data_IF_439108131164
#
_entry.id   IF_439108131164
#
_cell.length_a   1.000
_cell.length_b   1.000
_cell.length_c   1.000
_cell.angle_alpha   90.00
_cell.angle_beta   90.00
_cell.angle_gamma   90.00
#
_symmetry.space_group_name_H-M   'P 1'
#
loop_
_entity.id
_entity.type
_entity.pdbx_description
1 polymer ?
#
# COMPACT_ATOMS: atom_id res chain seq x y z
N UNK A 1 -59.83 9.90 -1.17
CA UNK A 1 -58.40 10.77 -1.12
C UNK A 1 -56.93 10.44 -1.92
N UNK A 2 -56.59 11.24 -3.33
CA UNK A 2 -55.77 10.44 -4.02
C UNK A 2 -54.61 10.15 -3.81
N UNK A 3 -53.73 9.68 -4.67
CA UNK A 3 -51.92 9.79 -4.79
C UNK A 3 -51.68 10.42 -5.70
N UNK A 4 -50.71 10.98 -5.50
CA UNK A 4 -50.47 12.06 -6.30
C UNK A 4 -49.28 11.16 -7.78
N UNK A 5 -49.69 11.62 -8.47
CA UNK A 5 -48.92 10.56 -10.22
C UNK A 5 -47.30 11.47 -10.09
N UNK A 6 -46.29 11.13 -10.40
CA UNK A 6 -45.16 11.20 -10.79
C UNK A 6 -45.27 11.64 -12.22
N UNK A 7 -44.59 12.47 -13.24
CA UNK A 7 -45.18 12.56 -14.22
C UNK A 7 -43.54 12.26 -15.21
N UNK A 8 -43.46 11.48 -15.60
CA UNK A 8 -42.25 10.93 -16.04
C UNK A 8 -41.69 11.62 -17.31
N UNK A 9 -42.60 12.95 -18.12
CA UNK A 9 -42.07 13.02 -19.06
C UNK A 9 -41.48 14.62 -18.93
N UNK A 10 -40.47 14.50 -18.07
CA UNK A 10 -39.87 15.89 -17.67
C UNK A 10 -38.19 15.78 -18.07
N UNK A 11 -37.58 14.41 -17.27
CA UNK A 11 -36.15 14.14 -17.34
C UNK A 11 -35.65 13.21 -19.02
N UNK A 12 -36.66 12.79 -19.56
CA UNK A 12 -35.96 12.21 -20.67
C UNK A 12 -35.08 13.31 -21.89
N UNK A 13 -35.82 14.50 -21.46
CA UNK A 13 -35.61 15.49 -22.69
C UNK A 13 -34.10 16.08 -21.84
N UNK A 14 -33.51 16.07 -21.17
CA UNK A 14 -31.96 16.30 -19.94
C UNK A 14 -31.59 15.26 -20.71
N UNK A 15 -31.62 13.98 -20.88
CA UNK A 15 -30.39 13.10 -21.26
C UNK A 15 -30.25 12.94 -22.74
N UNK A 16 -31.24 13.27 -23.68
CA UNK A 16 -31.12 13.38 -25.33
C UNK A 16 -29.86 14.56 -25.32
N UNK A 17 -29.70 15.32 -24.87
CA UNK A 17 -28.71 16.57 -24.85
C UNK A 17 -27.29 16.45 -25.05
N UNK A 18 -27.18 15.73 -23.87
CA UNK A 18 -25.98 15.14 -23.43
C UNK A 18 -25.26 13.95 -24.67
N UNK A 19 -25.96 13.19 -25.36
CA UNK A 19 -25.55 12.26 -25.89
C UNK A 19 -25.65 12.85 -27.61
N UNK A 20 -26.22 13.54 -27.65
CA UNK A 20 -25.57 14.36 -29.25
C UNK A 20 -24.45 15.40 -29.07
N UNK A 21 -23.67 15.50 -27.75
CA UNK A 21 -22.27 16.20 -27.88
C UNK A 21 -21.05 14.92 -27.83
N UNK A 22 -21.25 13.70 -27.71
CA UNK A 22 -20.33 12.48 -27.58
C UNK A 22 -20.16 12.16 -28.93
N UNK A 23 -20.71 12.46 -29.94
CA UNK A 23 -20.67 11.63 -31.42
C UNK A 23 -19.97 12.73 -32.31
N UNK A 24 -19.70 13.56 -31.77
CA UNK A 24 -19.01 14.44 -33.24
C UNK A 24 -17.12 14.34 -33.34
N UNK A 25 -16.70 13.42 -32.94
CA UNK A 25 -15.41 12.89 -32.49
C UNK A 25 -14.74 11.70 -33.11
N UNK A 26 -15.55 11.32 -34.31
CA UNK A 26 -14.74 10.26 -35.00
C UNK A 26 -15.81 10.14 -36.44
N UNK A 27 -15.27 10.76 -37.52
CA UNK A 27 -15.35 10.60 -38.79
C UNK A 27 -14.84 11.94 -39.85
N UNK A 28 -13.81 11.63 -40.40
CA UNK A 28 -12.89 11.81 -41.62
C UNK A 28 -11.24 11.34 -41.32
N UNK A 29 -11.23 10.71 -42.47
CA UNK A 29 -11.74 10.20 -43.54
C UNK A 29 -11.25 9.16 -44.02
N UNK A 30 -11.64 8.55 -45.33
CA UNK A 30 -11.20 7.19 -46.59
C UNK A 30 -10.73 7.90 -47.92
N UNK A 31 -10.19 7.36 -47.96
CA UNK A 31 -9.46 7.30 -50.10
C UNK A 31 -8.28 6.41 -50.07
N UNK A 32 -8.74 4.68 -49.99
CA UNK A 32 -8.75 4.31 -51.61
C UNK A 32 -7.25 4.16 -52.14
N UNK A 33 -6.66 3.13 -52.51
CA UNK A 33 -6.77 2.26 -54.04
C UNK A 33 -6.50 0.95 -53.82
N UNK A 34 -7.01 -0.07 -53.97
CA UNK A 34 -6.30 -1.25 -54.55
C UNK A 34 -4.86 -1.18 -55.43
N UNK A 35 -4.23 -2.39 -56.02
CA UNK A 35 -3.79 -2.84 -56.97
C UNK A 35 -3.41 -4.56 -56.20
N UNK A 36 -4.16 -4.87 -56.89
CA UNK A 36 -4.01 -6.30 -57.35
C UNK A 36 -3.18 -6.92 -57.96
N UNK A 37 -1.81 -7.90 -57.52
CA UNK A 37 -1.47 -9.03 -58.61
C UNK A 37 -0.69 -10.41 -58.21
N UNK A 38 -1.69 -11.68 -58.39
CA UNK A 38 -1.11 -12.48 -58.29
C UNK A 38 0.00 -13.26 -58.98
N UNK A 39 1.15 -14.05 -58.53
CA UNK A 39 1.73 -14.64 -59.46
C UNK A 39 2.32 -15.76 -58.15
N UNK A 40 2.16 -17.33 -58.22
CA UNK A 40 2.44 -18.10 -58.08
C UNK A 40 3.61 -19.04 -58.41
N UNK A 41 4.90 -19.28 -58.19
CA UNK A 41 5.30 -20.55 -58.42
C UNK A 41 6.00 -21.27 -57.04
N UNK A 42 5.34 -22.46 -57.55
CA UNK A 42 6.11 -24.08 -56.71
C UNK A 42 7.14 -23.77 -56.99
N UNK A 43 8.25 -24.11 -55.53
CA UNK A 43 9.06 -25.32 -55.85
C UNK A 43 9.27 -25.85 -54.65
N UNK A 44 9.77 -27.44 -54.59
CA UNK A 44 9.71 -28.11 -53.42
C UNK A 44 11.15 -28.21 -52.87
N UNK A 45 11.16 -28.73 -51.72
CA UNK A 45 12.06 -29.23 -50.65
C UNK A 45 13.46 -28.72 -50.32
N UNK A 46 13.51 -28.75 -49.41
CA UNK A 46 15.18 -28.96 -48.40
C UNK A 46 15.29 -29.14 -47.65
N UNK A 47 15.64 -29.74 -46.39
CA UNK A 47 15.86 -29.63 -45.31
C UNK A 47 17.16 -29.05 -45.12
N UNK A 48 17.42 -27.86 -44.61
CA UNK A 48 18.05 -26.99 -44.59
C UNK A 48 18.74 -26.18 -43.49
N UNK A 49 19.59 -26.46 -42.62
CA UNK A 49 20.04 -26.06 -41.50
C UNK A 49 19.52 -24.03 -41.57
N UNK A 50 19.23 -23.73 -40.93
CA UNK A 50 19.44 -22.31 -40.57
C UNK A 50 20.09 -21.98 -39.24
N UNK A 51 21.50 -20.98 -38.91
CA UNK A 51 21.80 -20.13 -38.59
C UNK A 51 21.46 -19.89 -37.02
N UNK A 52 22.10 -19.64 -36.02
CA UNK A 52 22.55 -19.07 -35.32
C UNK A 52 22.34 -17.57 -35.16
N UNK A 53 20.97 -16.98 -35.30
CA UNK A 53 20.70 -15.64 -35.49
C UNK A 53 21.39 -15.21 -33.71
N UNK A 54 21.85 -14.65 -33.84
CA UNK A 54 22.41 -13.11 -32.88
C UNK A 54 21.22 -12.93 -32.17
N UNK A 55 21.01 -13.29 -31.54
CA UNK A 55 20.51 -13.02 -29.85
C UNK A 55 21.60 -11.89 -29.40
N UNK A 56 21.75 -10.67 -29.37
CA UNK A 56 22.76 -9.25 -28.93
C UNK A 56 21.77 -9.56 -27.25
N UNK A 57 22.87 -10.34 -26.47
CA UNK A 57 22.50 -10.53 -25.50
C UNK A 57 23.14 -9.08 -24.67
N UNK A 58 21.89 -8.10 -24.61
CA UNK A 58 22.07 -6.57 -24.06
C UNK A 58 22.30 -7.11 -22.84
N UNK A 59 23.42 -7.96 -22.19
CA UNK A 59 24.34 -7.17 -21.39
C UNK A 59 24.24 -6.05 -20.80
N UNK A 60 23.42 -5.53 -20.44
CA UNK A 60 23.25 -3.61 -20.07
C UNK A 60 24.75 -4.16 -18.99
N UNK A 61 25.87 -3.62 -19.08
CA UNK A 61 26.51 -3.04 -18.32
C UNK A 61 26.47 -2.86 -17.54
N UNK A 62 26.30 -3.33 -16.34
CA UNK A 62 25.90 -2.79 -14.82
C UNK A 62 26.72 -1.76 -14.71
N UNK A 63 26.15 -0.47 -14.25
CA UNK A 63 26.48 0.64 -14.17
C UNK A 63 27.38 0.49 -12.66
N UNK A 64 28.79 0.32 -12.30
CA UNK A 64 29.59 0.18 -11.44
C UNK A 64 28.90 0.08 -9.92
N UNK A 65 28.63 -1.50 -9.58
CA UNK A 65 27.44 -1.93 -8.74
C UNK A 65 27.04 -3.15 -8.49
N UNK A 66 26.61 -3.61 -7.57
CA UNK A 66 26.28 -4.84 -7.01
C UNK A 66 24.45 -4.75 -6.90
N UNK A 67 23.60 -4.93 -7.77
CA UNK A 67 22.43 -4.29 -7.70
C UNK A 67 21.43 -5.71 -6.99
N UNK A 68 20.52 -5.31 -6.01
CA UNK A 68 19.25 -6.27 -5.95
C UNK A 68 17.90 -5.23 -6.62
N UNK A 69 16.98 -5.87 -6.86
CA UNK A 69 16.15 -5.62 -7.70
C UNK A 69 14.70 -6.06 -6.59
N UNK A 70 13.93 -4.48 -6.54
CA UNK A 70 12.77 -4.89 -5.81
C UNK A 70 11.40 -4.78 -6.92
N UNK A 71 10.55 -5.73 -7.29
CA UNK A 71 9.38 -5.70 -7.75
C UNK A 71 8.40 -5.68 -6.31
N UNK A 72 7.35 -4.69 -6.60
CA UNK A 72 6.91 -4.18 -5.99
C UNK A 72 4.77 -4.67 -6.27
N UNK A 73 4.28 -5.13 -5.09
CA UNK A 73 2.60 -5.47 -5.75
C UNK A 73 2.15 -5.43 -4.04
N UNK A 74 1.06 -5.08 -3.88
CA UNK A 74 0.04 -4.79 -2.99
C UNK A 74 -0.39 -3.39 -3.07
N UNK A 75 -0.68 -3.00 -1.87
CA UNK A 75 -1.01 -1.59 -1.86
C UNK A 75 0.06 -0.79 -0.98
N UNK A 76 -0.25 0.53 -0.86
CA UNK A 76 0.48 1.27 0.03
C UNK A 76 1.40 0.72 1.15
N UNK A 77 0.65 -0.05 2.40
CA UNK A 77 1.81 -0.61 3.22
C UNK A 77 2.38 -1.64 2.74
N UNK A 78 1.79 -2.55 2.09
CA UNK A 78 2.74 -3.70 1.93
C UNK A 78 4.12 -3.16 0.77
N UNK A 79 3.97 -1.92 0.31
CA UNK A 79 4.87 -1.63 -0.54
C UNK A 79 6.00 -0.92 0.11
N UNK A 80 5.65 -0.14 1.48
CA UNK A 80 6.26 0.51 2.55
C UNK A 80 7.05 -0.89 3.24
N UNK A 81 6.70 -1.72 3.35
CA UNK A 81 7.29 -2.76 3.82
C UNK A 81 8.59 -3.70 3.12
N UNK A 82 8.12 -4.01 1.94
CA UNK A 82 9.20 -4.59 0.22
C UNK A 82 10.21 -3.61 0.60
N UNK A 83 9.64 -2.03 0.29
CA UNK A 83 10.75 -1.33 0.61
C UNK A 83 11.93 -0.80 1.59
N UNK A 84 11.43 -0.63 3.00
CA UNK A 84 12.66 -0.75 4.23
C UNK A 84 12.75 -2.00 3.93
N UNK A 85 12.76 -3.34 3.95
CA UNK A 85 13.77 -4.62 4.00
C UNK A 85 14.62 -4.47 3.18
N UNK A 86 13.42 -3.94 1.64
CA UNK A 86 15.08 -4.16 0.50
C UNK A 86 16.01 -3.23 0.93
N UNK A 87 15.58 -2.24 1.46
CA UNK A 87 16.46 -1.13 1.20
C UNK A 87 17.28 -1.29 2.57
N UNK A 88 17.22 -2.18 3.62
CA UNK A 88 17.88 -2.54 5.10
C UNK A 88 18.89 -4.09 4.35
N UNK A 89 18.39 -4.79 3.22
CA UNK A 89 18.80 -5.53 2.89
C UNK A 89 20.22 -5.53 1.50
N UNK A 90 19.78 -4.63 1.27
CA UNK A 90 20.42 -3.85 0.02
C UNK A 90 21.83 -3.67 0.72
N UNK A 91 21.68 -1.93 1.83
CA UNK A 91 22.54 -1.15 2.44
C UNK A 91 23.83 -2.96 3.72
N UNK A 92 22.52 -3.45 3.88
CA UNK A 92 23.86 -4.37 4.40
C UNK A 92 25.00 -5.20 3.86
N UNK A 93 24.69 -5.94 2.57
CA UNK A 93 24.90 -6.48 1.36
C UNK A 93 25.93 -5.67 0.66
N UNK A 94 26.03 -4.22 0.96
CA UNK A 94 26.84 -3.34 -0.02
C UNK A 94 26.29 -2.94 -1.38
N UNK A 95 24.72 -3.70 -1.36
CA UNK A 95 24.16 -3.61 -2.75
C UNK A 95 23.46 -2.08 -3.31
N UNK A 96 22.96 -1.94 -4.40
CA UNK A 96 22.53 -0.96 -4.67
C UNK A 96 21.45 -1.22 -5.09
N UNK A 97 20.16 -0.71 -4.33
CA UNK A 97 18.60 -1.00 -4.80
C UNK A 97 18.37 -0.59 -5.84
N UNK A 98 17.95 -0.95 -6.72
CA UNK A 98 17.15 -0.49 -8.03
C UNK A 98 15.71 -0.79 -7.90
N UNK A 99 15.17 0.22 -8.57
CA UNK A 99 13.48 0.27 -8.22
C UNK A 99 12.92 0.48 -9.56
N UNK A 100 11.58 0.47 -9.57
CA UNK A 100 11.14 0.52 -11.04
C UNK A 100 11.10 2.43 -11.05
N UNK A 101 10.89 2.44 -12.44
CA UNK A 101 10.12 4.42 -12.18
C UNK A 101 8.92 4.47 -12.16
N UNK A 102 8.00 3.47 -12.02
CA UNK A 102 6.96 3.58 -12.16
C UNK A 102 6.70 3.35 -10.58
N UNK A 103 7.27 2.84 -9.32
CA UNK A 103 7.31 2.73 -8.13
C UNK A 103 6.18 3.68 -7.30
N UNK A 104 5.07 3.42 -6.86
CA UNK A 104 4.04 4.83 -6.76
C UNK A 104 4.56 5.16 -5.63
N UNK A 105 4.91 4.74 -4.64
CA UNK A 105 5.16 5.38 -2.45
C UNK A 105 6.62 6.41 -3.20
N UNK A 106 7.16 6.81 -4.28
CA UNK A 106 7.64 8.13 -5.17
C UNK A 106 6.87 9.39 -5.19
N UNK A 107 5.61 9.02 -4.98
CA UNK A 107 4.75 10.12 -5.21
C UNK A 107 4.19 10.22 -3.85
N UNK A 108 4.30 10.28 -2.73
CA UNK A 108 3.58 10.05 -1.58
C UNK A 108 5.03 10.31 -0.58
N UNK A 109 6.33 9.65 -0.79
CA UNK A 109 7.45 10.02 0.12
C UNK A 109 8.64 10.56 -0.80
N UNK A 110 9.58 11.53 -0.13
CA UNK A 110 10.93 11.77 -0.33
C UNK A 110 12.17 10.63 -0.72
N UNK A 111 11.76 9.39 -1.24
CA UNK A 111 12.19 8.61 -0.83
C UNK A 111 13.84 8.63 -1.76
N UNK A 112 14.73 8.73 -1.40
CA UNK A 112 16.38 9.00 -1.21
C UNK A 112 17.24 7.51 -1.25
N UNK A 113 18.71 7.54 -1.37
CA UNK A 113 19.26 6.40 -1.76
C UNK A 113 18.84 5.21 -2.75
N UNK A 114 17.95 5.31 -3.79
CA UNK A 114 17.59 4.47 -5.12
C UNK A 114 18.25 4.45 -6.01
N UNK A 115 17.90 3.46 -6.86
CA UNK A 115 18.23 4.12 -8.71
C UNK A 115 16.94 3.37 -9.12
N UNK A 116 16.45 4.71 -9.78
CA UNK A 116 15.55 4.57 -10.43
C UNK A 116 15.80 3.83 -12.13
N UNK A 117 14.89 2.69 -12.03
CA UNK A 117 15.16 2.23 -13.59
C UNK A 117 13.75 1.75 -14.36
N UNK A 118 13.78 1.84 -15.74
CA UNK A 118 12.23 1.94 -16.67
C UNK A 118 12.27 0.27 -16.43
N UNK A 119 11.01 -0.43 -16.19
CA UNK A 119 10.19 -1.24 -15.87
C UNK A 119 10.77 -2.67 -16.83
N UNK A 120 10.45 -2.13 -18.00
CA UNK A 120 11.33 -3.41 -19.36
C UNK A 120 12.82 -3.42 -19.21
N UNK A 121 13.45 -2.79 -18.65
CA UNK A 121 14.95 -2.66 -18.41
C UNK A 121 14.83 -4.09 -17.07
N UNK A 122 14.60 -3.44 -16.42
CA UNK A 122 14.44 -4.53 -14.99
C UNK A 122 14.06 -6.03 -15.40
N UNK A 123 13.13 -6.02 -15.99
CA UNK A 123 12.47 -7.18 -16.54
C UNK A 123 13.68 -7.90 -17.52
N UNK A 124 14.28 -7.50 -17.93
CA UNK A 124 15.20 -8.03 -19.18
C UNK A 124 16.82 -8.56 -18.57
N UNK A 125 16.76 -7.63 -16.88
CA UNK A 125 18.10 -8.64 -16.41
C UNK A 125 18.61 -9.57 -16.16
N UNK A 126 19.37 -10.41 -16.26
CA UNK A 126 20.00 -11.90 -15.50
C UNK A 126 19.55 -11.52 -14.02
N UNK A 127 18.89 -12.37 -13.48
CA UNK A 127 19.07 -12.26 -11.88
C UNK A 127 18.87 -13.87 -10.77
N UNK A 128 19.31 -13.52 -10.25
CA UNK A 128 19.45 -14.75 -9.04
C UNK A 128 17.98 -14.00 -8.23
N UNK A 129 17.02 -15.54 -8.14
CA UNK A 129 15.93 -15.17 -7.31
C UNK A 129 15.90 -15.55 -5.57
N UNK A 130 15.39 -14.82 -5.15
CA UNK A 130 15.27 -15.04 -3.49
C UNK A 130 14.09 -14.32 -2.33
N UNK A 131 13.26 -15.26 -2.31
CA UNK A 131 11.84 -14.97 -1.25
C UNK A 131 12.18 -15.01 -0.20
N UNK A 132 10.70 -14.24 0.50
CA UNK A 132 10.28 -15.06 1.80
C UNK A 132 9.07 -15.91 1.67
N UNK A 133 9.07 -16.73 0.69
CA UNK A 133 8.56 -17.63 0.54
C UNK A 133 6.70 -17.53 0.22
N UNK A 134 6.48 -16.19 0.79
CA UNK A 134 5.34 -15.87 0.48
C UNK A 134 4.97 -15.93 2.13
N UNK A 135 6.17 -16.83 3.11
CA UNK A 135 5.32 -16.16 4.46
C UNK A 135 4.66 -14.71 4.66
N UNK A 136 3.81 -14.69 5.42
CA UNK A 136 3.12 -13.77 6.39
C UNK A 136 4.02 -13.31 7.68
N UNK A 137 4.64 -12.24 7.17
CA UNK A 137 4.97 -11.60 8.84
C UNK A 137 6.10 -12.06 9.47
N UNK A 138 6.96 -12.92 8.63
CA UNK A 138 8.10 -14.14 9.27
C UNK A 138 9.56 -13.05 9.05
N UNK A 139 10.48 -13.26 9.55
CA UNK A 139 11.58 -12.85 9.76
C UNK A 139 12.30 -14.21 8.93
N UNK A 140 13.51 -13.88 7.72
CA UNK A 140 14.20 -15.30 7.32
C UNK A 140 15.66 -14.53 7.43
N UNK A 141 16.30 -15.05 8.57
CA UNK A 141 17.86 -14.99 8.60
C UNK A 141 18.86 -14.53 6.88
N UNK A 142 18.86 -15.83 6.53
CA UNK A 142 18.98 -15.74 5.55
C UNK A 142 19.06 -14.76 4.64
N UNK A 143 18.03 -14.09 4.50
CA UNK A 143 17.73 -13.08 3.57
C UNK A 143 18.95 -11.84 3.35
N UNK A 144 18.98 -11.87 5.03
CA UNK A 144 19.73 -10.61 5.19
C UNK A 144 21.47 -10.43 5.38
N UNK A 145 21.62 -12.31 3.94
CA UNK A 145 23.32 -12.24 3.86
C UNK A 145 23.42 -12.79 2.76
N UNK A 146 22.26 -12.34 1.85
CA UNK A 146 22.40 -12.45 0.50
C UNK A 146 23.90 -11.68 -0.17
N UNK A 147 24.86 -13.09 -0.91
CA UNK A 147 25.89 -13.12 -1.18
C UNK A 147 26.53 -13.04 -2.71
N UNK A 148 24.93 -13.09 -3.40
CA UNK A 148 25.29 -12.96 -5.10
C UNK A 148 24.46 -11.73 -5.60
N UNK A 149 25.15 -11.14 -6.39
CA UNK A 149 24.85 -9.60 -7.36
C UNK A 149 24.12 -10.51 -8.28
N UNK A 150 23.24 -9.32 -8.47
CA UNK A 150 21.92 -9.40 -9.47
C UNK A 150 20.86 -10.37 -8.70
N UNK A 151 20.36 -9.39 -8.20
CA UNK A 151 19.54 -10.40 -7.19
C UNK A 151 18.46 -9.79 -7.70
N UNK A 152 17.23 -11.02 -7.46
CA UNK A 152 15.64 -9.95 -7.31
C UNK A 152 15.14 -10.52 -6.23
N UNK A 153 14.73 -9.94 -5.28
CA UNK A 153 14.22 -10.14 -3.92
C UNK A 153 12.60 -10.11 -4.00
N UNK A 154 11.75 -11.08 -4.19
CA UNK A 154 10.43 -11.35 -4.06
C UNK A 154 10.20 -11.05 -2.74
N UNK A 155 8.75 -11.28 -2.38
CA UNK A 155 8.08 -11.19 -1.15
C UNK A 155 7.34 -10.12 -0.91
N UNK A 156 6.31 -9.72 0.39
CA UNK A 156 6.08 -8.61 1.07
C UNK A 156 7.02 -8.40 2.68
N UNK A 157 8.16 -9.19 2.65
CA UNK A 157 9.00 -9.22 3.81
C UNK A 157 8.43 -8.60 4.93
N UNK A 158 7.23 -8.79 5.52
CA UNK A 158 6.22 -7.67 6.36
C UNK A 158 7.00 -7.80 7.94
N UNK A 159 8.37 -7.96 7.57
CA UNK A 159 9.01 -8.14 9.32
C UNK A 159 9.98 -6.71 9.50
N UNK A 160 9.83 -6.21 10.49
CA UNK A 160 10.38 -4.79 11.59
C UNK A 160 12.04 -4.99 11.74
N UNK A 161 11.79 -6.62 11.99
CA UNK A 161 13.35 -6.88 12.00
C UNK A 161 14.48 -7.08 10.89
N UNK A 162 13.86 -6.76 9.55
CA UNK A 162 14.80 -7.11 8.45
C UNK A 162 14.94 -5.12 8.14
N UNK A 163 14.97 -3.79 9.27
CA UNK A 163 15.03 -2.62 8.92
C UNK A 163 15.20 -2.54 10.35
N UNK A 164 15.44 -3.11 11.27
CA UNK A 164 15.57 -2.76 12.89
C UNK A 164 17.36 -1.41 12.74
N UNK A 165 17.99 -2.15 12.58
CA UNK A 165 18.85 -1.45 12.53
C UNK A 165 19.26 -0.12 12.04
N UNK A 166 18.70 0.04 10.90
CA UNK A 166 18.35 0.85 9.81
C UNK A 166 17.18 2.36 10.16
N UNK A 167 16.14 2.19 11.13
CA UNK A 167 15.20 2.64 11.85
C UNK A 167 14.99 4.57 11.55
N UNK A 168 15.84 5.38 11.63
CA UNK A 168 16.24 6.59 11.09
C UNK A 168 16.54 6.68 10.03
N UNK A 169 16.91 5.82 9.48
CA UNK A 169 17.24 6.14 7.75
C UNK A 169 16.30 5.70 7.09
N UNK A 170 15.10 4.50 7.58
CA UNK A 170 13.93 4.05 6.56
C UNK A 170 13.15 5.16 7.36
N UNK A 171 12.98 5.91 8.49
CA UNK A 171 11.59 6.88 9.00
C UNK A 171 12.45 8.26 8.04
N UNK A 172 13.71 8.44 7.54
CA UNK A 172 13.91 9.75 6.91
C UNK A 172 13.46 9.01 5.56
N UNK A 173 13.62 8.14 4.93
CA UNK A 173 13.12 7.75 3.91
C UNK A 173 11.81 8.01 3.32
N UNK A 174 10.75 7.94 4.60
CA UNK A 174 9.43 8.08 4.49
C UNK A 174 8.44 9.19 5.14
N UNK A 175 9.45 10.37 4.88
CA UNK A 175 9.35 11.75 5.20
C UNK A 175 8.21 11.91 4.24
N UNK A 176 7.38 12.40 4.16
CA UNK A 176 6.25 12.54 2.89
C UNK A 176 6.22 14.10 2.32
N UNK A 177 5.73 13.86 0.72
CA UNK A 177 5.93 15.22 0.46
C UNK A 177 5.64 16.14 1.00
N UNK A 178 5.87 17.69 0.97
CA UNK A 178 5.42 18.52 1.48
C UNK A 178 4.29 19.03 1.61
N UNK A 179 3.33 18.84 0.35
CA UNK A 179 2.24 19.19 0.44
C UNK A 179 1.55 18.43 1.20
N UNK A 180 1.43 16.82 1.37
CA UNK A 180 0.82 16.00 2.17
C UNK A 180 1.01 15.73 3.04
N UNK A 181 2.19 16.05 3.90
CA UNK A 181 2.55 16.57 5.13
C UNK A 181 1.81 17.83 5.80
N UNK A 182 1.77 19.23 5.06
CA UNK A 182 1.23 20.66 5.31
C UNK A 182 -0.74 19.94 5.56
N UNK A 183 -1.29 19.50 4.74
CA UNK A 183 -2.09 19.10 4.29
C UNK A 183 -3.20 18.55 5.58
N UNK A 184 -2.49 17.66 5.89
CA UNK A 184 -2.67 16.62 7.52
C UNK A 184 -2.01 17.59 8.78
N UNK A 185 -1.03 17.88 8.56
CA UNK A 185 -1.09 18.75 10.36
C UNK A 185 -2.17 20.07 10.15
N UNK A 186 -2.43 20.86 8.72
CA UNK A 186 -3.91 21.79 8.82
C UNK A 186 -4.86 20.88 9.47
N UNK A 187 -5.13 19.72 9.05
CA UNK A 187 -6.15 18.67 9.45
C UNK A 187 -6.21 18.63 10.78
N UNK A 188 -5.23 18.19 11.03
CA UNK A 188 -4.44 17.63 13.03
C UNK A 188 -4.97 18.93 13.57
N UNK A 189 -4.60 19.96 13.52
CA UNK A 189 -4.10 21.39 14.03
C UNK A 189 -6.13 22.08 14.41
N UNK A 190 -6.72 22.11 13.13
CA UNK A 190 -8.23 22.24 13.26
C UNK A 190 -9.06 21.55 14.33
N UNK A 191 -8.57 20.16 14.17
CA UNK A 191 -9.41 18.84 15.12
C UNK A 191 -8.91 19.28 16.96
N UNK A 192 -7.87 19.75 16.68
CA UNK A 192 -7.41 20.05 18.23
C UNK A 192 -7.76 21.19 18.61
N UNK A 193 -8.28 22.08 17.81
CA UNK A 193 -8.81 23.79 18.35
C UNK A 193 -10.28 23.33 18.40
N UNK A 194 -11.03 22.48 17.50
CA UNK A 194 -12.19 22.10 17.83
C UNK A 194 -12.42 21.42 19.22
N UNK A 195 -11.87 20.89 19.88
CA UNK A 195 -11.71 19.80 20.70
C UNK A 195 -11.11 20.42 21.83
N UNK A 196 -10.61 21.70 21.57
CA UNK A 196 -9.51 22.25 23.08
C UNK A 196 -8.58 20.96 23.32
N UNK A 197 -7.84 20.23 22.43
CA UNK A 197 -7.23 19.19 22.57
C UNK A 197 -5.75 19.32 22.88
N UNK A 198 -5.01 18.54 23.79
CA UNK A 198 -3.54 18.52 24.14
C UNK A 198 -2.89 17.56 23.12
N UNK A 199 -3.79 16.55 22.89
CA UNK A 199 -3.54 15.02 22.35
C UNK A 199 -4.27 14.66 21.38
N UNK A 200 -3.42 13.81 20.33
CA UNK A 200 -4.98 13.13 19.08
C UNK A 200 -4.08 11.96 19.37
N UNK A 201 -5.16 11.13 19.07
CA UNK A 201 -4.98 9.47 18.90
C UNK A 201 -5.38 8.85 17.41
N UNK A 202 -4.92 8.85 16.78
CA UNK A 202 -4.96 8.33 15.18
C UNK A 202 -5.53 6.99 15.08
N UNK A 203 -6.82 6.86 14.71
CA UNK A 203 -7.28 5.72 15.10
C UNK A 203 -7.71 5.09 13.33
N UNK A 204 -7.45 4.16 12.92
CA UNK A 204 -6.91 3.44 11.86
C UNK A 204 -8.58 2.47 11.84
N UNK A 205 -9.89 2.34 11.54
CA UNK A 205 -10.68 1.49 11.05
C UNK A 205 -10.46 0.73 9.89
N UNK A 206 -10.46 -0.45 9.45
CA UNK A 206 -10.37 -1.07 8.65
C UNK A 206 -11.26 -2.14 8.46
N UNK A 207 -12.85 -1.67 7.75
CA UNK A 207 -13.51 -2.83 8.18
C UNK A 207 -13.78 -3.26 6.53
N UNK A 208 -13.04 -3.10 5.30
CA UNK A 208 -12.73 -3.99 4.34
C UNK A 208 -13.78 -5.74 4.39
N UNK A 209 -14.52 -6.13 3.48
CA UNK A 209 -15.52 -6.92 3.08
C UNK A 209 -14.07 -7.90 3.02
N UNK A 210 -14.16 -8.77 4.15
CA UNK A 210 -13.67 -10.01 3.60
C UNK A 210 -13.78 -11.07 3.25
N UNK A 211 -14.50 -11.07 2.20
CA UNK A 211 -14.94 -12.05 1.63
C UNK A 211 -14.15 -12.49 0.25
N UNK A 212 -13.14 -11.66 -0.16
CA UNK A 212 -12.47 -12.49 -0.97
C UNK A 212 -11.92 -13.26 -1.01
N UNK A 213 -12.01 -14.71 -1.95
CA UNK A 213 -11.37 -16.07 -1.50
C UNK A 213 -10.54 -16.28 -0.74
N UNK A 214 -10.15 -16.93 0.15
CA UNK A 214 -9.20 -17.29 0.82
C UNK A 214 -8.92 -16.77 2.30
N UNK A 215 -9.66 -15.60 2.55
CA UNK A 215 -9.30 -14.63 3.14
C UNK A 215 -9.93 -15.40 4.96
N UNK A 216 -11.11 -16.11 5.17
CA UNK A 216 -10.46 -16.88 6.66
C UNK A 216 -10.04 -17.79 6.73
N UNK A 217 -9.60 -18.53 5.27
CA UNK A 217 -8.54 -19.99 5.72
C UNK A 217 -7.19 -19.01 5.92
N UNK A 218 -6.93 -17.66 5.73
CA UNK A 218 -5.83 -16.64 6.12
C UNK A 218 -6.14 -16.48 7.57
N UNK A 219 -7.24 -16.22 7.73
CA UNK A 219 -7.82 -15.80 9.29
C UNK A 219 -7.54 -14.31 8.94
N UNK A 220 -8.38 -14.08 8.35
CA UNK A 220 -8.66 -12.27 8.33
C UNK A 220 -9.34 -12.01 9.07
N UNK A 221 -10.01 -11.28 9.93
CA UNK A 221 -10.63 -10.63 10.70
C UNK A 221 -10.66 -9.11 10.72
N UNK A 222 -11.45 -8.65 10.97
CA UNK A 222 -11.65 -7.00 11.30
C UNK A 222 -12.25 -6.73 12.67
N UNK A 223 -11.73 -6.09 13.61
CA UNK A 223 -11.36 -5.98 14.78
C UNK A 223 -13.01 -5.61 15.33
N UNK A 224 -13.83 -6.48 16.41
CA UNK A 224 -15.08 -6.13 16.82
C UNK A 224 -14.90 -4.47 17.31
N UNK A 225 -16.14 -4.03 17.87
CA UNK A 225 -16.35 -2.63 17.98
C UNK A 225 -15.93 -2.84 19.66
N UNK A 226 -15.79 -3.62 20.33
CA UNK A 226 -15.20 -3.89 21.85
C UNK A 226 -13.96 -3.32 21.77
N UNK A 227 -13.56 -4.09 20.95
CA UNK A 227 -12.07 -3.59 20.89
C UNK A 227 -11.67 -1.92 20.69
N UNK A 228 -12.07 -1.22 19.72
CA UNK A 228 -12.23 -0.13 19.63
C UNK A 228 -12.57 0.69 20.46
N UNK A 229 -13.60 1.00 21.75
CA UNK A 229 -13.71 1.00 22.88
C UNK A 229 -12.88 1.25 24.28
N UNK A 230 -12.12 -0.15 24.18
CA UNK A 230 -11.52 -0.83 24.76
C UNK A 230 -9.90 -0.42 24.49
N UNK A 231 -9.80 0.23 23.26
CA UNK A 231 -8.38 1.06 23.05
C UNK A 231 -8.65 2.76 23.19
N UNK A 232 -9.77 3.21 22.80
CA UNK A 232 -10.13 4.44 23.04
C UNK A 232 -10.11 4.84 24.51
N UNK A 233 -10.76 3.69 25.53
CA UNK A 233 -10.51 3.69 27.07
C UNK A 233 -9.30 3.74 27.32
N UNK A 234 -8.60 2.84 26.96
CA UNK A 234 -7.30 3.11 27.59
C UNK A 234 -6.51 4.10 27.04
N UNK A 235 -6.51 4.94 26.17
CA UNK A 235 -5.99 6.14 25.93
C UNK A 235 -6.49 7.40 26.52
N UNK A 236 -7.94 6.96 27.01
CA UNK A 236 -8.57 8.47 27.56
C UNK A 236 -7.60 8.31 29.31
N UNK A 237 -7.97 6.73 29.87
CA UNK A 237 -7.13 6.41 30.97
C UNK A 237 -5.75 7.02 30.97
N UNK A 238 -4.79 6.89 29.83
CA UNK A 238 -3.29 7.25 29.92
C UNK A 238 -3.24 8.45 29.81
N UNK A 239 -4.14 9.19 29.62
CA UNK A 239 -3.77 10.93 29.29
C UNK A 239 -5.28 11.70 30.21
N UNK A 240 -5.74 10.98 31.17
CA UNK A 240 -6.67 11.57 31.65
C UNK A 240 -6.67 12.65 32.84
N UNK A 241 -5.68 13.34 32.18
CA UNK A 241 -5.28 14.87 32.74
C UNK A 241 -5.53 16.09 31.70
N UNK A 242 -5.63 15.19 30.20
CA UNK A 242 -5.64 16.15 28.91
C UNK A 242 -6.60 15.88 28.14
N UNK A 243 -7.33 17.25 27.51
CA UNK A 243 -8.18 16.72 26.48
C UNK A 243 -7.66 16.03 25.26
N UNK A 244 -7.95 14.85 24.82
CA UNK A 244 -7.67 14.09 23.71
C UNK A 244 -8.56 14.27 22.80
N UNK A 245 -7.79 14.26 21.17
CA UNK A 245 -8.98 14.05 20.12
C UNK A 245 -8.60 13.22 19.10
N UNK A 246 -9.98 11.80 19.32
CA UNK A 246 -9.82 10.64 18.36
C UNK A 246 -9.77 11.15 16.41
N UNK A 247 -9.02 11.16 16.40
CA UNK A 247 -9.27 10.88 14.70
C UNK A 247 -9.12 9.70 13.98
N UNK A 248 -10.51 9.76 13.34
CA UNK A 248 -10.22 7.91 12.45
C UNK A 248 -10.57 8.28 10.72
N UNK A 249 -9.67 7.75 10.33
CA UNK A 249 -9.51 7.15 9.17
C UNK A 249 -10.33 6.06 9.09
N UNK A 250 -10.76 5.45 8.13
CA UNK A 250 -11.62 4.24 7.84
C UNK A 250 -12.16 4.43 6.27
N UNK A 251 -12.60 2.93 5.97
CA UNK A 251 -13.19 2.86 4.44
C UNK A 251 -14.52 2.53 4.98
N UNK A 252 -15.07 2.51 5.76
CA UNK A 252 -16.60 2.36 6.35
C UNK A 252 -16.71 3.54 7.40
N UNK A 253 -17.15 4.82 6.40
CA UNK A 253 -17.87 5.71 7.63
C UNK A 253 -19.17 5.36 8.27
N UNK A 254 -20.07 4.54 7.76
CA UNK A 254 -21.37 4.12 8.18
C UNK A 254 -21.04 3.09 9.64
N UNK A 255 -20.30 2.71 9.01
CA UNK A 255 -19.79 1.19 10.31
C UNK A 255 -19.51 2.23 11.69
N UNK A 256 -18.19 3.35 11.28
CA UNK A 256 -17.93 4.13 12.18
C UNK A 256 -19.46 5.13 13.07
N UNK A 257 -19.60 5.92 12.28
CA UNK A 257 -21.11 6.44 12.40
C UNK A 257 -21.93 6.02 13.33
N UNK A 258 -22.16 4.88 13.17
CA UNK A 258 -23.05 3.69 14.20
C UNK A 258 -22.26 3.40 15.54
N UNK A 259 -21.35 2.93 15.33
CA UNK A 259 -20.07 2.01 16.31
C UNK A 259 -19.95 3.12 17.28
N UNK A 260 -18.76 4.29 16.84
CA UNK A 260 -18.20 5.31 17.39
C UNK A 260 -18.35 5.96 17.54
N UNK A 261 -19.91 6.66 17.15
CA UNK A 261 -20.02 8.07 17.75
C UNK A 261 -19.88 8.95 19.05
N UNK A 262 -19.21 9.75 19.06
CA UNK A 262 -18.38 10.37 20.07
C UNK A 262 -18.16 11.48 20.13
N UNK A 263 -18.31 12.47 21.30
CA UNK A 263 -18.14 14.01 21.33
C UNK A 263 -16.95 14.09 21.06
N UNK A 264 -15.68 13.30 21.20
CA UNK A 264 -14.05 13.60 21.28
C UNK A 264 -13.54 12.99 19.79
N UNK A 265 -14.47 12.69 18.54
CA UNK A 265 -14.08 11.70 17.90
C UNK A 265 -14.31 13.00 16.28
N UNK A 266 -13.33 12.61 15.60
CA UNK A 266 -13.71 13.06 14.32
C UNK A 266 -13.29 12.03 13.21
N UNK A 267 -14.05 12.64 12.15
CA UNK A 267 -13.54 11.29 11.10
C UNK A 267 -12.86 11.88 10.30
N UNK A 268 -11.32 11.84 9.33
CA UNK A 268 -10.74 12.18 7.98
C UNK A 268 -11.80 12.16 6.91
N UNK A 269 -11.93 12.69 5.86
CA UNK A 269 -12.98 13.31 4.88
C UNK A 269 -12.61 11.86 3.94
N UNK A 270 -14.33 11.79 3.15
CA UNK A 270 -14.56 10.77 2.95
C UNK A 270 -13.60 10.34 1.42
N UNK A 271 -12.89 11.55 0.87
CA UNK A 271 -12.39 12.16 -0.35
C UNK A 271 -10.95 12.00 0.05
N UNK A 272 -10.32 12.14 0.59
CA UNK A 272 -9.06 12.09 1.22
C UNK A 272 -8.08 10.75 -0.08
N UNK A 273 -6.94 11.27 -0.01
CA UNK A 273 -6.20 10.24 -0.87
C UNK A 273 -5.81 9.37 0.51
N UNK A 274 -5.62 8.02 0.52
CA UNK A 274 -4.82 7.33 0.75
C UNK A 274 -3.69 7.60 1.81
N UNK A 275 -3.14 8.71 1.05
CA UNK A 275 -1.75 9.16 1.34
C UNK A 275 -1.53 10.36 2.27
N UNK A 276 -3.35 11.16 2.54
CA UNK A 276 -3.26 11.84 3.24
C UNK A 276 -3.78 11.08 4.50
N UNK A 277 -4.58 10.26 4.65
CA UNK A 277 -5.11 9.75 5.73
C UNK A 277 -3.75 9.05 6.84
N UNK A 278 -3.13 8.26 5.78
CA UNK A 278 -1.43 7.63 5.76
C UNK A 278 -0.43 8.84 7.01
N UNK A 279 -0.76 10.14 6.33
CA UNK A 279 -0.12 11.30 6.67
C UNK A 279 -0.42 11.57 8.19
N UNK A 280 -2.23 11.80 8.10
CA UNK A 280 -2.75 12.08 9.80
C UNK A 280 -2.57 11.48 10.83
N UNK A 281 -2.52 10.15 10.12
CA UNK A 281 -2.43 8.81 11.56
C UNK A 281 -1.01 8.64 11.54
N UNK A 282 -0.37 9.19 10.68
CA UNK A 282 1.19 8.92 11.52
C UNK A 282 1.57 10.31 12.39
N UNK A 283 0.98 11.47 12.25
CA UNK A 283 1.31 12.72 12.79
C UNK A 283 0.22 12.90 13.96
N UNK A 284 0.04 12.00 14.01
CA UNK A 284 -0.85 11.88 15.72
C UNK A 284 -0.14 11.67 16.93
N UNK A 285 -0.13 12.21 18.50
CA UNK A 285 0.41 11.56 19.12
C UNK A 285 0.81 9.96 19.71
N UNK A 286 -0.57 9.19 19.26
CA UNK A 286 -0.46 7.92 19.57
C UNK A 286 -1.72 7.42 18.28
N UNK A 287 -1.53 5.81 18.72
CA UNK A 287 -2.20 5.21 17.59
C UNK A 287 -2.97 4.02 18.12
N UNK A 288 -4.34 4.04 17.49
CA UNK A 288 -5.22 2.79 17.71
C UNK A 288 -5.41 2.04 16.43
N UNK A 289 -4.08 1.08 15.97
CA UNK A 289 -4.44 0.49 14.74
C UNK A 289 -5.17 -0.86 14.72
N UNK A 290 -5.75 -1.33 13.58
CA UNK A 290 -6.72 -2.61 13.08
C UNK A 290 -5.51 -3.49 12.76
N UNK A 291 -6.31 -3.78 11.44
CA UNK A 291 -5.56 -4.93 11.15
C UNK A 291 -4.85 -4.26 9.50
N UNK A 292 -3.58 -5.20 9.23
CA UNK A 292 -2.87 -5.02 7.99
C UNK A 292 -1.93 -3.76 8.06
N UNK A 293 -1.16 -3.71 7.19
CA UNK A 293 0.12 -2.89 6.41
C UNK A 293 -0.15 -1.19 6.78
N UNK A 294 -1.56 -1.14 6.14
CA UNK A 294 -1.41 0.54 6.48
C UNK A 294 -1.77 1.37 7.59
N UNK A 295 -2.43 0.74 8.40
CA UNK A 295 -2.71 1.01 10.13
C UNK A 295 -0.99 0.71 10.40
N UNK A 296 -0.25 -0.14 10.15
CA UNK A 296 1.05 -0.46 11.00
C UNK A 296 2.17 0.41 10.55
N UNK A 297 1.89 1.02 9.20
CA UNK A 297 2.59 1.64 8.90
C UNK A 297 2.89 3.33 9.85
N UNK A 298 1.17 3.68 9.84
CA UNK A 298 0.73 5.21 9.66
C UNK A 298 1.31 5.00 11.46
N UNK A 299 1.24 4.06 12.39
CA UNK A 299 1.70 3.51 13.85
C UNK A 299 3.17 3.49 14.30
N UNK A 300 3.69 3.26 12.54
CA UNK A 300 5.63 3.07 13.10
C UNK A 300 5.68 4.16 12.79
N UNK A 301 5.56 4.92 12.18
CA UNK A 301 5.90 6.73 12.03
C UNK A 301 5.37 7.23 12.87
N UNK A 302 4.10 7.03 13.61
CA UNK A 302 3.71 7.95 15.04
C UNK A 302 4.83 7.52 15.96
N UNK A 303 5.37 8.32 16.49
CA UNK A 303 6.76 8.15 17.46
C UNK A 303 6.29 8.05 19.09
N UNK A 304 4.87 7.86 19.07
CA UNK A 304 3.95 7.20 20.98
C UNK A 304 3.27 6.25 20.53
N UNK A 305 2.75 5.77 21.63
CA UNK A 305 2.21 4.66 22.46
C UNK A 305 1.12 4.02 21.35
N UNK A 306 1.03 2.85 21.25
CA UNK A 306 0.58 2.26 19.77
C UNK A 306 -0.26 1.16 20.24
N UNK A 307 -1.42 0.91 20.26
CA UNK A 307 -2.53 -0.22 20.72
C UNK A 307 -2.89 -1.01 19.64
N UNK A 308 -2.68 -2.35 19.28
CA UNK A 308 -3.11 -3.19 17.88
C UNK A 308 -3.98 -4.19 18.79
N UNK A 309 -4.91 -4.69 17.54
CA UNK A 309 -5.63 -5.72 17.56
C UNK A 309 -5.08 -6.94 17.74
N UNK A 310 -5.23 -7.21 18.96
CA UNK A 310 -4.11 -8.66 19.24
C UNK A 310 -5.14 -9.85 18.70
N UNK A 311 -6.73 -9.86 18.17
CA UNK A 311 -7.38 -11.20 17.72
C UNK A 311 -6.71 -11.35 16.19
N UNK A 312 -5.81 -11.10 15.37
CA UNK A 312 -5.65 -11.28 14.31
C UNK A 312 -4.13 -11.95 14.17
N UNK A 313 -4.18 -13.19 12.96
CA UNK A 313 -5.15 -13.44 12.95
C UNK A 313 -6.00 -14.21 13.46
N UNK A 314 -7.16 -15.26 12.62
CA UNK A 314 -8.15 -16.00 13.95
C UNK A 314 -7.39 -17.60 14.45
N UNK A 315 -7.55 -17.75 15.06
CA UNK A 315 -6.63 -18.74 16.14
C UNK A 315 -6.90 -20.30 14.81
N UNK A 316 -6.06 -20.84 14.36
CA UNK A 316 -6.16 -22.02 13.79
C UNK A 316 -5.91 -22.20 12.40
N UNK A 317 -5.93 -20.70 12.03
CA UNK A 317 -6.23 -20.29 9.95
C UNK A 317 -4.42 -20.28 9.66
N UNK A 318 -4.43 -20.39 8.64
CA UNK A 318 -3.02 -20.42 7.84
C UNK A 318 -1.96 -19.73 8.28
N UNK A 319 -2.42 -18.30 8.58
CA UNK A 319 -1.32 -16.97 9.27
C UNK A 319 -1.17 -17.31 10.51
N UNK A 320 -2.34 -17.59 11.54
CA UNK A 320 -1.66 -18.26 13.06
C UNK A 320 -0.64 -19.08 13.01
N UNK A 321 -0.51 -20.13 11.79
CA UNK A 321 0.25 -20.79 12.06
C UNK A 321 1.65 -20.45 11.36
N UNK A 322 1.45 -19.43 10.40
CA UNK A 322 2.80 -19.18 10.01
C UNK A 322 3.10 -18.27 10.44
N UNK A 323 2.86 -17.06 10.82
CA UNK A 323 3.08 -15.94 11.57
C UNK A 323 3.70 -15.93 12.58
N UNK A 324 4.62 -15.18 12.52
CA UNK A 324 5.75 -15.06 14.05
C UNK A 324 5.26 -13.71 14.63
N UNK A 325 4.22 -13.57 15.28
CA UNK A 325 3.98 -12.26 15.85
C UNK A 325 5.06 -10.69 16.76
N UNK A 326 5.97 -11.74 17.20
CA UNK A 326 7.59 -10.74 17.52
C UNK A 326 7.90 -10.16 15.96
N UNK A 327 7.38 -11.31 14.83
CA UNK A 327 8.50 -10.31 13.70
C UNK A 327 7.91 -9.19 12.88
N UNK A 328 6.14 -9.10 13.30
CA UNK A 328 5.42 -7.77 13.01
C UNK A 328 5.33 -6.91 13.88
N UNK A 329 4.83 -7.12 14.74
CA UNK A 329 4.25 -6.19 15.83
C UNK A 329 5.50 -6.08 16.85
N UNK A 330 5.90 -4.53 17.30
CA UNK A 330 7.16 -4.08 17.94
C UNK A 330 6.98 -4.67 19.25
N UNK A 331 7.76 -4.90 19.93
CA UNK A 331 7.63 -5.48 21.49
C UNK A 331 6.98 -4.30 22.00
N UNK A 332 7.42 -2.85 22.49
CA UNK A 332 6.75 -2.10 22.72
C UNK A 332 5.71 -1.71 22.80
N UNK A 333 4.70 -2.11 22.05
CA UNK A 333 3.44 -1.85 21.65
C UNK A 333 2.28 -2.93 22.18
N UNK A 334 1.44 -2.32 22.18
CA UNK A 334 0.12 -2.83 23.46
C UNK A 334 -0.81 -3.74 22.78
N UNK A 335 -0.96 -5.46 22.89
CA UNK A 335 -1.76 -5.41 22.26
C UNK A 335 -3.25 -5.56 23.11
N UNK A 336 -4.41 -5.37 22.23
CA UNK A 336 -5.44 -5.77 22.73
C UNK A 336 -6.69 -6.35 22.10
N UNK A 337 -7.48 -7.09 22.70
CA UNK A 337 -8.40 -8.35 22.51
C UNK A 337 -9.64 -7.68 22.41
N UNK A 338 -11.08 -8.12 22.04
CA UNK A 338 -12.22 -7.66 22.35
C UNK A 338 -12.46 -7.26 23.99
#
# INVERSE_FOLDING_TARGET
MTRPVVNIRADIRKYEKMAKHCIFIFFVGFSVSLFVLNFGWFYTSEYGSYTISNSKEYTLKYGSGCPLIKQFAGRTGNQMFMFASAFAIAKKNKMTLHVSTKFPLRRIFRLKWIEYRPTDILNKMVVNNVSDNGESATFHLDLMTINMCNTQLSGYLQSWRYFSTYTSEIKAQFQFQASIANQAQDYIKEVMKIHNAFITVGVHVRRYKLDRPGAKTKGYRTPPVEYYHNAIDHFTNLYHNLNIAFIICTDDYYWVAQNLNRSDVTLCNTHNPAALDLAILSQCNASIMSIGSFGWWAAYLSEGPVVYYGGNPIPGSDNDQSMVRGDYFLPHWTSMLE
#
